data_IF_306067933130
#
_entry.id   IF_306067933130
#
_cell.length_a   1.000
_cell.length_b   1.000
_cell.length_c   1.000
_cell.angle_alpha   90.00
_cell.angle_beta   90.00
_cell.angle_gamma   90.00
#
_symmetry.space_group_name_H-M   'P 1'
#
loop_
_entity.id
_entity.type
_entity.pdbx_description
1 polymer ?
#
# COMPACT_ATOMS: atom_id res chain seq x y z
N UNK A 1 -15.48 20.33 8.17
CA UNK A 1 -15.08 20.36 6.49
C UNK A 1 -15.03 18.97 6.69
N UNK A 2 -15.82 17.91 6.08
CA UNK A 2 -14.74 16.35 5.83
C UNK A 2 -14.14 16.49 4.97
N UNK A 3 -12.66 16.81 5.05
CA UNK A 3 -11.54 16.88 3.95
C UNK A 3 -11.47 15.43 3.24
N UNK A 4 -11.90 15.67 1.67
CA UNK A 4 -11.26 14.52 0.61
C UNK A 4 -9.65 13.68 1.15
N UNK A 5 -9.99 12.57 1.06
CA UNK A 5 -8.84 11.34 1.41
C UNK A 5 -7.74 12.19 0.41
N UNK A 6 -6.29 12.36 1.59
CA UNK A 6 -5.31 13.22 0.62
C UNK A 6 -5.07 12.20 -0.56
N UNK A 7 -5.09 10.22 -0.24
CA UNK A 7 -4.59 10.30 -0.77
C UNK A 7 -5.08 9.52 -2.28
N UNK A 8 -6.12 9.78 -2.51
CA UNK A 8 -7.37 9.92 -3.82
C UNK A 8 -7.51 8.45 -4.19
N UNK A 9 -7.34 6.97 -3.49
CA UNK A 9 -7.11 5.90 -3.53
C UNK A 9 -5.74 5.32 -4.63
N UNK A 10 -5.91 4.14 -4.89
CA UNK A 10 -4.97 3.17 -5.28
C UNK A 10 -4.28 3.34 -6.61
N UNK A 11 -3.27 3.50 -7.26
CA UNK A 11 -2.95 4.02 -8.78
C UNK A 11 -3.65 2.81 -10.06
N UNK A 12 -3.84 1.57 -9.24
CA UNK A 12 -4.02 0.29 -10.32
C UNK A 12 -5.76 1.03 -10.13
N UNK A 13 -5.60 0.59 -12.12
CA UNK A 13 -6.96 1.06 -13.03
C UNK A 13 -7.40 -0.91 -13.21
N UNK A 14 -8.64 -0.75 -12.11
CA UNK A 14 -9.38 -1.98 -12.10
C UNK A 14 -9.68 -2.44 -13.60
N UNK A 15 -9.20 -3.16 -14.09
CA UNK A 15 -9.76 -3.94 -15.48
C UNK A 15 -11.10 -4.39 -15.39
N UNK A 16 -11.41 -4.79 -13.98
CA UNK A 16 -13.17 -4.96 -13.77
C UNK A 16 -14.43 -4.63 -13.88
N UNK A 17 -14.04 -3.13 -13.79
CA UNK A 17 -14.95 -1.78 -14.35
C UNK A 17 -15.57 -1.75 -15.83
N UNK A 18 -14.59 -1.91 -16.40
CA UNK A 18 -14.81 -1.99 -17.98
C UNK A 18 -16.30 -3.03 -18.37
N UNK A 19 -16.83 -2.90 -17.66
CA UNK A 19 -18.41 -3.93 -17.11
C UNK A 19 -19.19 -3.55 -16.53
N UNK A 20 -19.06 -2.37 -16.36
CA UNK A 20 -20.65 -1.91 -15.10
C UNK A 20 -20.48 -0.34 -15.36
N UNK A 21 -20.06 -0.01 -16.11
CA UNK A 21 -20.37 1.54 -16.15
C UNK A 21 -21.29 1.97 -17.21
N UNK A 22 -22.17 0.92 -18.25
CA UNK A 22 -23.06 1.33 -18.98
C UNK A 22 -24.35 1.43 -18.72
N UNK A 23 -24.78 1.85 -17.49
CA UNK A 23 -26.07 1.83 -16.64
C UNK A 23 -26.28 2.89 -15.81
N UNK A 24 -25.46 4.09 -15.59
CA UNK A 24 -25.26 5.73 -15.34
C UNK A 24 -25.47 6.92 -16.03
N UNK A 25 -26.11 6.63 -17.57
CA UNK A 25 -26.41 7.61 -18.14
C UNK A 25 -27.72 7.39 -19.04
N UNK A 26 -28.78 6.74 -18.85
CA UNK A 26 -30.04 6.65 -19.28
C UNK A 26 -31.38 7.11 -18.18
N UNK A 27 -31.18 8.35 -17.66
CA UNK A 27 -32.38 9.14 -17.15
C UNK A 27 -32.66 10.51 -17.65
N UNK A 28 -33.50 10.38 -18.88
CA UNK A 28 -33.97 11.28 -19.93
C UNK A 28 -35.43 11.39 -19.72
N UNK A 29 -36.40 11.60 -19.67
CA UNK A 29 -37.45 11.21 -20.25
C UNK A 29 -38.31 10.98 -21.19
N UNK A 30 -38.96 10.03 -20.63
CA UNK A 30 -39.94 9.51 -21.77
C UNK A 30 -41.62 9.60 -21.16
N UNK A 31 -41.45 10.89 -21.14
CA UNK A 31 -43.45 11.69 -20.91
C UNK A 31 -43.57 12.87 -22.00
N UNK A 32 -43.54 12.73 -23.80
CA UNK A 32 -43.77 13.19 -24.21
C UNK A 32 -43.80 12.06 -25.05
N UNK A 33 -45.19 11.52 -25.96
CA UNK A 33 -45.68 10.95 -27.36
C UNK A 33 -46.72 10.50 -26.91
N UNK A 34 -47.70 11.37 -26.46
CA UNK A 34 -49.56 11.09 -26.85
C UNK A 34 -49.83 11.71 -28.17
N UNK A 35 -49.96 11.42 -29.34
CA UNK A 35 -50.88 11.73 -30.11
C UNK A 35 -51.24 11.01 -31.58
N UNK A 36 -52.69 10.41 -30.97
CA UNK A 36 -54.01 9.95 -31.90
C UNK A 36 -53.51 9.83 -33.28
N UNK A 37 -53.64 8.75 -33.85
CA UNK A 37 -54.32 8.44 -35.26
C UNK A 37 -56.10 7.68 -35.24
N UNK A 38 -56.55 8.06 -36.33
CA UNK A 38 -58.30 7.86 -36.14
C UNK A 38 -58.41 6.36 -37.01
N UNK A 39 -59.85 6.16 -36.61
CA UNK A 39 -60.45 4.83 -36.79
C UNK A 39 -60.37 4.37 -38.63
N UNK A 40 -60.48 3.02 -38.63
CA UNK A 40 -61.27 2.59 -40.07
C UNK A 40 -61.81 1.28 -40.12
N UNK A 41 -63.16 1.64 -40.33
CA UNK A 41 -63.79 0.43 -40.16
C UNK A 41 -63.53 -0.83 -41.62
N UNK A 42 -63.89 -2.12 -41.09
CA UNK A 42 -64.58 -2.93 -41.65
C UNK A 42 -64.48 -4.58 -41.90
N UNK A 43 -65.41 -5.26 -42.06
CA UNK A 43 -65.71 -6.60 -42.24
C UNK A 43 -65.27 -7.95 -41.07
N UNK A 44 -65.89 -8.62 -40.72
CA UNK A 44 -66.99 -9.73 -41.05
C UNK A 44 -68.01 -9.84 -40.39
N UNK A 45 -69.12 -10.25 -40.80
CA UNK A 45 -70.25 -10.89 -40.36
C UNK A 45 -70.48 -11.98 -41.48
N UNK A 46 -70.50 -13.41 -41.17
CA UNK A 46 -71.37 -14.20 -42.04
C UNK A 46 -71.66 -15.62 -41.18
N UNK A 47 -72.83 -16.08 -40.89
CA UNK A 47 -73.23 -17.34 -39.99
C UNK A 47 -73.11 -18.23 -41.19
N UNK A 48 -73.07 -19.63 -39.96
CA UNK A 48 -73.35 -20.70 -40.96
C UNK A 48 -73.62 -21.82 -39.53
N UNK A 49 -75.41 -22.22 -40.18
CA UNK A 49 -76.15 -23.02 -39.27
C UNK A 49 -75.63 -24.59 -39.39
N UNK A 50 -75.81 -25.59 -38.89
CA UNK A 50 -76.10 -27.05 -38.65
C UNK A 50 -75.88 -28.10 -37.50
N UNK A 51 -77.03 -28.47 -37.23
CA UNK A 51 -77.39 -29.75 -36.70
C UNK A 51 -77.24 -30.34 -34.99
N UNK A 52 -78.12 -30.84 -34.78
CA UNK A 52 -77.98 -31.59 -33.58
C UNK A 52 -77.48 -32.75 -33.39
N UNK A 53 -77.07 -32.77 -32.00
CA UNK A 53 -77.46 -34.01 -30.71
C UNK A 53 -76.39 -34.26 -29.49
N UNK A 54 -77.10 -34.70 -28.58
CA UNK A 54 -75.88 -35.42 -27.63
C UNK A 54 -76.21 -34.41 -26.27
N UNK A 55 -76.90 -34.47 -25.05
CA UNK A 55 -76.32 -34.16 -23.78
C UNK A 55 -75.79 -35.17 -23.47
N UNK A 56 -74.54 -34.71 -22.55
CA UNK A 56 -74.20 -34.92 -21.28
C UNK A 56 -73.24 -33.68 -20.76
N UNK A 57 -74.14 -32.84 -19.52
CA UNK A 57 -73.79 -32.47 -18.43
C UNK A 57 -72.61 -32.31 -18.38
N UNK A 58 -71.05 -31.62 -19.30
CA UNK A 58 -69.70 -30.93 -18.01
C UNK A 58 -70.22 -30.37 -17.14
N UNK A 59 -70.00 -30.33 -15.94
CA UNK A 59 -69.70 -29.45 -14.63
C UNK A 59 -68.57 -28.47 -15.35
N UNK A 60 -68.41 -27.05 -15.21
CA UNK A 60 -68.03 -26.46 -15.35
C UNK A 60 -68.03 -25.46 -13.99
N UNK A 61 -66.40 -24.98 -13.73
CA UNK A 61 -66.05 -24.11 -12.65
C UNK A 61 -65.67 -22.52 -12.96
N UNK A 62 -66.41 -21.51 -12.64
CA UNK A 62 -66.31 -20.89 -12.92
C UNK A 62 -65.46 -19.43 -11.92
N UNK A 63 -64.59 -18.87 -12.40
CA UNK A 63 -63.31 -17.87 -12.20
C UNK A 63 -63.76 -16.41 -12.52
N UNK A 64 -64.94 -16.13 -12.70
CA UNK A 64 -65.04 -14.60 -12.84
C UNK A 64 -64.69 -14.11 -14.35
N UNK A 65 -63.84 -14.44 -14.90
CA UNK A 65 -63.12 -14.19 -16.25
C UNK A 65 -63.35 -15.06 -17.39
N UNK A 66 -63.23 -16.20 -17.14
CA UNK A 66 -63.06 -17.53 -18.07
C UNK A 66 -63.92 -18.82 -17.80
N UNK A 67 -64.48 -19.37 -18.40
CA UNK A 67 -65.33 -20.86 -18.11
C UNK A 67 -64.34 -21.85 -18.88
N UNK A 68 -63.79 -22.77 -18.06
CA UNK A 68 -63.21 -23.64 -17.85
C UNK A 68 -63.73 -25.61 -18.05
N UNK A 69 -63.46 -26.11 -18.26
CA UNK A 69 -63.88 -27.16 -18.36
C UNK A 69 -63.04 -28.11 -17.12
N UNK A 70 -64.00 -28.78 -15.94
CA UNK A 70 -63.52 -29.45 -14.29
C UNK A 70 -62.27 -30.30 -14.86
N UNK A 71 -62.28 -31.21 -15.67
CA UNK A 71 -61.23 -31.94 -16.00
C UNK A 71 -59.69 -31.12 -16.33
N UNK A 72 -60.24 -30.03 -17.38
CA UNK A 72 -59.24 -29.74 -18.09
C UNK A 72 -58.19 -28.89 -16.39
N UNK A 73 -59.08 -28.23 -15.88
CA UNK A 73 -58.76 -27.14 -14.72
C UNK A 73 -57.84 -28.43 -13.78
N UNK A 74 -58.62 -29.44 -13.15
CA UNK A 74 -58.16 -30.30 -12.50
C UNK A 74 -56.72 -30.63 -12.63
N UNK A 75 -56.43 -30.88 -14.02
CA UNK A 75 -55.38 -31.44 -15.05
C UNK A 75 -54.15 -29.96 -14.71
N UNK A 76 -54.33 -29.45 -15.56
CA UNK A 76 -53.71 -27.52 -14.75
C UNK A 76 -53.23 -27.55 -13.59
N UNK A 77 -53.99 -28.04 -12.99
CA UNK A 77 -53.56 -27.60 -11.02
C UNK A 77 -53.18 -28.89 -10.78
N UNK A 78 -53.52 -29.95 -11.36
CA UNK A 78 -52.07 -30.81 -10.62
C UNK A 78 -50.82 -30.55 -10.99
N UNK A 79 -50.76 -30.42 -12.79
CA UNK A 79 -49.56 -30.13 -13.12
C UNK A 79 -49.16 -28.83 -12.60
N UNK A 80 -49.08 -28.29 -12.39
CA UNK A 80 -49.04 -26.44 -11.13
C UNK A 80 -48.20 -27.44 -9.71
N UNK A 81 -48.81 -28.53 -9.17
CA UNK A 81 -48.88 -28.77 -8.18
C UNK A 81 -47.50 -29.91 -8.39
N UNK A 82 -47.77 -30.41 -9.19
CA UNK A 82 -46.29 -31.25 -9.65
C UNK A 82 -45.11 -30.64 -10.01
N UNK A 83 -45.03 -29.55 -10.96
CA UNK A 83 -43.99 -28.82 -10.64
C UNK A 83 -43.10 -28.02 -9.79
N UNK A 84 -44.58 -27.89 -9.24
CA UNK A 84 -44.11 -27.13 -7.93
C UNK A 84 -43.27 -28.01 -6.76
N UNK A 85 -43.79 -29.24 -5.95
CA UNK A 85 -42.72 -30.06 -5.79
C UNK A 85 -41.79 -30.94 -6.28
N UNK A 86 -42.25 -30.59 -7.48
CA UNK A 86 -40.40 -31.15 -8.07
C UNK A 86 -39.03 -29.82 -8.23
N UNK A 87 -39.68 -28.81 -8.46
CA UNK A 87 -38.76 -27.60 -7.92
C UNK A 87 -38.58 -27.36 -6.59
N UNK A 88 -39.61 -27.82 -5.76
CA UNK A 88 -39.29 -28.04 -4.25
C UNK A 88 -38.35 -29.13 -3.94
N UNK A 89 -38.52 -29.86 -4.70
CA UNK A 89 -37.37 -31.34 -4.46
C UNK A 89 -36.18 -30.90 -4.55
N UNK A 90 -36.01 -30.58 -6.09
CA UNK A 90 -34.46 -30.25 -6.28
C UNK A 90 -34.00 -29.04 -5.64
N UNK A 91 -34.62 -28.06 -5.26
CA UNK A 91 -34.17 -27.23 -4.23
C UNK A 91 -33.74 -27.61 -2.75
N UNK A 92 -34.83 -28.85 -2.46
CA UNK A 92 -33.85 -29.11 -1.32
C UNK A 92 -33.04 -30.36 -1.31
N UNK A 93 -32.39 -30.49 -2.44
CA UNK A 93 -31.26 -32.04 -2.46
C UNK A 93 -30.40 -30.32 -3.33
N UNK A 94 -30.38 -29.74 -3.89
CA UNK A 94 -29.77 -28.37 -3.66
C UNK A 94 -28.87 -27.88 -2.56
N UNK A 95 -29.75 -27.78 -1.62
CA UNK A 95 -29.30 -27.47 0.35
C UNK A 95 -28.83 -28.63 0.66
N UNK A 96 -29.27 -29.39 0.30
CA UNK A 96 -29.17 -31.03 1.69
C UNK A 96 -27.47 -31.44 1.20
N UNK A 97 -27.22 -31.13 -0.35
CA UNK A 97 -25.80 -31.66 -0.88
C UNK A 97 -25.23 -31.08 -0.21
N UNK A 98 -24.35 -31.24 0.71
CA UNK A 98 -22.78 -30.66 0.65
C UNK A 98 -21.81 -30.06 0.12
N UNK A 99 -22.15 -29.04 -0.88
CA UNK A 99 -20.91 -28.53 -1.52
C UNK A 99 -19.26 -28.53 -0.81
N UNK A 100 -19.03 -29.12 -1.19
CA UNK A 100 -17.52 -29.41 -0.85
C UNK A 100 -16.82 -28.22 -1.97
N UNK A 101 -16.67 -27.42 -1.06
CA UNK A 101 -15.78 -26.34 -1.71
C UNK A 101 -14.68 -26.77 -2.18
N UNK A 102 -14.18 -26.10 -3.44
CA UNK A 102 -13.26 -26.87 -4.23
C UNK A 102 -12.03 -26.38 -3.13
N UNK A 103 -11.09 -27.15 -2.66
CA UNK A 103 -9.88 -26.09 -1.82
C UNK A 103 -9.29 -25.20 -2.36
N UNK A 104 -9.21 -24.08 -2.21
CA UNK A 104 -8.31 -23.05 -2.61
C UNK A 104 -7.20 -23.72 -3.66
N UNK A 105 -6.96 -23.03 -4.51
CA UNK A 105 -5.58 -23.40 -5.87
C UNK A 105 -4.51 -23.25 -4.97
N UNK A 106 -3.28 -23.56 -5.21
CA UNK A 106 -2.12 -23.53 -4.79
C UNK A 106 -1.92 -21.79 -4.95
N UNK A 107 -0.77 -21.21 -3.75
CA UNK A 107 -0.57 -19.92 -3.89
C UNK A 107 0.09 -19.87 -5.36
N UNK A 108 -0.09 -19.18 -6.04
CA UNK A 108 0.69 -18.58 -7.65
C UNK A 108 1.97 -18.26 -6.70
N UNK A 109 3.44 -18.28 -7.68
CA UNK A 109 4.28 -18.31 -7.43
C UNK A 109 4.67 -16.75 -7.18
N UNK A 110 3.82 -15.81 -7.17
CA UNK A 110 4.24 -14.47 -6.42
C UNK A 110 3.82 -14.44 -5.33
N UNK A 111 2.43 -15.06 -4.94
CA UNK A 111 2.11 -14.64 -3.54
C UNK A 111 3.23 -15.65 -2.58
N UNK A 112 3.73 -17.03 -3.49
CA UNK A 112 4.99 -17.65 -2.39
C UNK A 112 5.94 -16.68 -2.38
N UNK A 113 6.22 -15.82 -3.40
CA UNK A 113 7.83 -15.25 -3.66
C UNK A 113 7.28 -13.83 -2.12
N UNK A 114 6.31 -13.01 -2.37
CA UNK A 114 5.87 -12.36 -0.92
C UNK A 114 5.94 -12.74 0.05
N UNK A 115 5.39 -13.64 0.41
CA UNK A 115 4.90 -14.72 2.05
C UNK A 115 6.54 -15.14 2.34
N UNK A 116 7.75 -15.42 1.85
CA UNK A 116 9.44 -15.48 1.69
C UNK A 116 9.80 -14.09 1.90
N UNK A 117 9.42 -12.90 1.05
CA UNK A 117 10.66 -11.73 1.40
C UNK A 117 9.57 -10.87 2.66
N UNK A 118 8.37 -11.69 3.24
CA UNK A 118 8.14 -10.83 4.58
C UNK A 118 8.92 -11.90 5.72
N UNK A 119 8.97 -13.02 5.68
CA UNK A 119 9.38 -13.72 6.20
C UNK A 119 10.99 -13.54 6.17
N UNK A 120 11.81 -12.86 5.36
CA UNK A 120 13.15 -12.53 5.38
C UNK A 120 13.02 -11.40 6.34
N UNK A 121 12.59 -10.21 6.45
CA UNK A 121 11.97 -8.91 7.95
C UNK A 121 12.00 -9.81 8.72
N UNK A 122 11.45 -10.92 9.35
CA UNK A 122 11.11 -11.76 10.63
C UNK A 122 12.38 -12.32 10.94
N UNK A 123 13.39 -12.64 10.14
CA UNK A 123 14.95 -13.15 9.97
C UNK A 123 15.99 -12.10 10.48
N UNK A 124 14.78 -10.78 10.08
CA UNK A 124 16.07 -9.47 10.54
C UNK A 124 15.95 -8.85 12.04
N UNK A 125 14.47 -9.44 12.45
CA UNK A 125 14.35 -8.94 13.66
C UNK A 125 15.15 -8.79 14.76
N UNK A 126 15.25 -7.80 15.81
CA UNK A 126 16.51 -7.53 16.95
C UNK A 126 15.57 -7.45 17.76
N UNK A 127 16.15 -7.95 19.01
CA UNK A 127 15.14 -7.93 20.74
C UNK A 127 14.47 -9.21 20.87
N UNK A 128 13.36 -8.73 21.65
CA UNK A 128 12.86 -10.29 21.83
C UNK A 128 11.84 -10.93 21.21
N UNK A 129 12.05 -12.02 19.95
CA UNK A 129 10.93 -12.02 19.38
C UNK A 129 9.66 -12.69 19.44
N UNK A 130 8.86 -12.33 18.96
CA UNK A 130 7.52 -12.82 19.53
C UNK A 130 7.68 -14.77 19.17
N UNK A 131 6.50 -15.07 20.02
CA UNK A 131 6.71 -16.99 19.78
C UNK A 131 5.77 -17.10 19.47
N UNK A 132 5.83 -16.60 17.50
CA UNK A 132 4.92 -16.58 16.48
C UNK A 132 5.90 -16.07 15.67
N UNK A 133 7.28 -15.74 15.51
CA UNK A 133 7.66 -15.34 14.66
C UNK A 133 8.32 -15.93 13.04
N UNK A 134 7.62 -17.15 13.11
CA UNK A 134 7.73 -18.21 12.06
C UNK A 134 9.14 -18.47 11.72
N UNK A 135 10.41 -18.06 11.57
CA UNK A 135 11.84 -18.35 11.89
C UNK A 135 12.23 -18.97 12.58
N UNK A 136 12.05 -20.55 13.06
CA UNK A 136 12.48 -21.51 14.13
C UNK A 136 13.88 -21.03 14.63
N UNK A 137 15.29 -20.74 13.59
CA UNK A 137 16.69 -20.64 14.08
C UNK A 137 16.87 -19.52 14.62
N UNK A 138 15.83 -18.27 14.58
CA UNK A 138 15.77 -17.28 15.08
C UNK A 138 15.90 -16.95 16.79
N UNK A 139 16.55 -16.58 17.28
CA UNK A 139 16.35 -15.81 19.25
C UNK A 139 16.33 -14.77 19.58
N UNK A 140 15.81 -14.64 21.14
CA UNK A 140 15.95 -12.90 21.27
C UNK A 140 17.52 -12.84 21.37
N UNK A 141 17.61 -11.47 20.96
CA UNK A 141 19.07 -11.19 20.52
C UNK A 141 19.17 -9.73 20.96
N UNK A 142 20.97 -8.97 20.94
CA UNK A 142 20.81 -7.66 21.35
C UNK A 142 19.86 -7.35 22.32
N UNK A 143 19.55 -7.51 23.42
CA UNK A 143 18.49 -7.37 24.60
C UNK A 143 18.91 -6.03 25.70
N UNK A 144 20.18 -5.90 25.50
CA UNK A 144 20.68 -4.40 26.17
C UNK A 144 21.35 -3.25 25.18
N UNK A 145 20.64 -3.32 24.37
CA UNK A 145 21.04 -2.34 23.14
C UNK A 145 20.38 -0.67 23.67
N UNK A 146 20.78 0.26 24.14
CA UNK A 146 20.96 1.63 24.55
C UNK A 146 20.63 1.31 26.14
N UNK A 147 20.73 0.35 26.52
CA UNK A 147 20.71 0.36 28.06
C UNK A 147 22.07 1.03 28.41
N UNK A 148 22.96 0.46 28.60
CA UNK A 148 24.01 0.84 29.22
C UNK A 148 24.93 1.49 28.31
N UNK A 149 24.63 2.41 27.33
CA UNK A 149 24.94 3.70 27.00
C UNK A 149 24.77 4.76 27.87
N UNK A 150 25.80 5.54 28.07
CA UNK A 150 25.87 6.38 28.47
C UNK A 150 25.42 8.08 28.67
N UNK A 151 24.94 8.15 26.88
CA UNK A 151 24.39 9.39 26.89
C UNK A 151 23.09 8.99 26.73
N UNK A 152 22.33 7.91 25.95
CA UNK A 152 20.58 7.86 25.69
C UNK A 152 19.86 7.39 27.17
N UNK A 153 20.60 6.25 28.07
CA UNK A 153 20.40 5.47 28.67
C UNK A 153 18.71 5.20 29.08
N UNK A 154 18.10 4.71 27.70
CA UNK A 154 17.31 4.23 27.12
C UNK A 154 17.30 2.69 26.34
N UNK A 155 16.26 2.55 26.22
CA UNK A 155 16.05 0.74 25.82
C UNK A 155 15.99 1.34 24.54
N UNK A 156 16.86 0.61 23.40
CA UNK A 156 16.60 0.83 21.90
C UNK A 156 16.43 -0.82 21.41
N UNK A 157 16.15 -1.80 22.51
CA UNK A 157 15.94 -2.71 21.79
C UNK A 157 14.64 -3.49 21.04
N UNK A 158 14.92 -4.20 20.11
CA UNK A 158 13.96 -4.24 18.85
C UNK A 158 14.36 -4.00 17.19
N UNK A 159 13.70 -3.36 16.23
CA UNK A 159 14.21 -3.05 15.07
C UNK A 159 14.67 -4.34 13.95
N UNK A 160 15.45 -3.63 13.40
CA UNK A 160 15.72 -4.96 12.10
C UNK A 160 17.46 -4.45 12.19
N UNK A 161 18.02 -5.90 12.13
CA UNK A 161 19.72 -6.01 11.97
C UNK A 161 19.39 -5.74 9.90
N UNK A 162 20.53 -4.63 9.40
CA UNK A 162 20.33 -4.20 8.05
C UNK A 162 20.84 -5.37 7.09
N UNK A 163 21.81 -6.33 7.65
CA UNK A 163 21.95 -7.22 6.30
C UNK A 163 22.47 -8.71 6.60
N UNK A 164 23.52 -8.64 6.28
CA UNK A 164 24.07 -10.20 7.19
C UNK A 164 24.70 -9.70 8.48
N UNK A 165 24.93 -8.67 9.10
CA UNK A 165 25.02 -7.74 10.53
C UNK A 165 24.07 -7.87 11.57
N UNK A 166 24.55 -8.05 12.51
CA UNK A 166 23.41 -7.14 13.71
C UNK A 166 23.68 -5.80 13.61
N UNK A 167 23.88 -4.78 12.92
CA UNK A 167 24.10 -3.55 13.14
C UNK A 167 22.69 -2.77 12.83
N UNK A 168 22.42 -1.91 13.12
CA UNK A 168 21.10 -1.13 13.28
C UNK A 168 20.98 0.32 12.73
N UNK A 169 21.77 0.20 11.25
CA UNK A 169 21.76 1.17 10.43
C UNK A 169 20.11 1.84 10.14
N UNK A 170 19.59 3.18 11.16
CA UNK A 170 18.21 2.94 10.72
C UNK A 170 17.65 4.17 10.10
N UNK A 171 18.99 4.70 8.79
CA UNK A 171 18.42 5.41 7.70
C UNK A 171 17.86 4.30 6.65
N UNK A 172 18.63 3.14 5.83
CA UNK A 172 18.00 2.21 5.53
C UNK A 172 16.49 1.28 5.86
N UNK A 173 16.72 1.51 7.18
CA UNK A 173 15.41 0.87 8.01
C UNK A 173 14.48 1.61 8.14
N UNK A 174 14.36 3.16 8.05
CA UNK A 174 13.58 4.04 7.93
C UNK A 174 12.96 3.74 6.50
N UNK A 175 13.86 3.99 5.46
CA UNK A 175 13.46 3.62 4.41
C UNK A 175 12.68 2.33 4.05
N UNK A 176 12.92 1.48 4.39
CA UNK A 176 12.41 0.24 3.84
C UNK A 176 10.85 0.07 5.12
N UNK A 177 11.05 0.61 5.79
CA UNK A 177 9.44 1.00 6.33
C UNK A 177 8.39 1.60 6.04
N UNK A 178 8.90 2.85 5.30
CA UNK A 178 8.56 3.74 3.85
C UNK A 178 8.03 2.55 3.39
N UNK A 179 8.77 2.06 2.05
CA UNK A 179 8.27 1.38 1.47
C UNK A 179 7.77 0.13 1.84
N UNK A 180 7.56 -0.79 2.82
CA UNK A 180 6.51 -1.64 2.84
C UNK A 180 5.07 -0.96 3.16
N UNK A 181 5.29 0.38 3.98
CA UNK A 181 3.64 1.09 4.22
C UNK A 181 3.41 1.26 3.24
N UNK A 182 3.66 2.25 2.02
CA UNK A 182 3.54 2.31 0.72
C UNK A 182 3.16 1.21 0.02
N UNK A 183 3.43 -0.16 0.01
CA UNK A 183 3.43 -1.04 -0.80
C UNK A 183 2.00 -1.65 -0.38
N UNK A 184 1.28 -1.34 1.19
CA UNK A 184 0.68 -1.62 1.57
C UNK A 184 -0.91 -1.13 1.14
N UNK A 185 -0.12 0.82 1.41
CA UNK A 185 -1.43 1.52 0.79
C UNK A 185 -1.71 1.24 -0.28
N UNK A 186 -0.69 1.25 -1.14
CA UNK A 186 -1.55 0.55 -2.95
C UNK A 186 -2.00 -0.28 -2.98
N UNK A 187 -1.55 -1.77 -2.17
CA UNK A 187 -2.30 -2.97 -2.60
C UNK A 187 -2.85 -3.41 -1.59
N UNK A 188 -3.60 -2.30 -0.07
CA UNK A 188 -4.25 -3.41 0.80
C UNK A 188 -5.18 -4.52 0.45
N UNK A 189 -5.94 -4.50 -0.48
CA UNK A 189 -6.63 -5.81 -1.46
C UNK A 189 -5.98 -7.00 -1.33
N UNK A 190 -4.86 -6.51 -2.32
CA UNK A 190 -4.21 -8.11 -2.46
C UNK A 190 -3.71 -8.78 -1.21
N UNK A 191 -2.88 -8.25 -0.15
CA UNK A 191 -2.61 -8.44 0.62
C UNK A 191 -3.33 -9.05 1.83
N UNK A 192 -4.65 -8.88 1.86
CA UNK A 192 -5.83 -9.29 2.45
C UNK A 192 -6.27 -10.38 1.45
N UNK A 193 -6.54 -10.54 0.92
CA UNK A 193 -7.31 -11.50 -0.25
C UNK A 193 -6.08 -12.96 -0.22
N UNK A 194 -4.54 -12.48 -0.05
CA UNK A 194 -3.51 -14.25 0.07
C UNK A 194 -3.34 -14.09 1.83
N UNK A 195 -3.99 -13.13 3.13
CA UNK A 195 -4.13 -13.65 4.17
C UNK A 195 -2.51 -12.93 4.94
N UNK A 196 -1.84 -11.79 3.95
CA UNK A 196 -0.33 -11.28 4.21
C UNK A 196 -0.82 -10.06 5.21
N UNK A 197 -1.68 -9.56 5.07
CA UNK A 197 -1.76 -7.98 5.39
C UNK A 197 -2.12 -7.88 7.27
N UNK A 198 -2.12 -9.05 7.99
CA UNK A 198 -1.32 -8.85 9.62
C UNK A 198 -0.59 -8.97 9.35
N UNK A 199 0.17 -10.16 8.99
CA UNK A 199 1.96 -10.12 8.86
C UNK A 199 2.82 -8.94 8.47
N UNK A 200 2.75 -8.33 7.01
CA UNK A 200 3.21 -7.07 6.92
C UNK A 200 2.42 -5.95 7.50
N UNK A 201 1.79 -5.59 8.39
CA UNK A 201 1.28 -4.64 9.22
C UNK A 201 2.41 -5.03 10.72
N UNK A 202 2.73 -6.39 11.06
CA UNK A 202 3.08 -6.66 12.21
C UNK A 202 4.73 -6.50 11.78
N UNK A 203 5.02 -6.54 10.92
CA UNK A 203 6.44 -6.53 10.21
C UNK A 203 6.72 -4.45 10.33
N UNK A 204 5.97 -3.76 9.81
CA UNK A 204 5.59 -2.35 9.86
C UNK A 204 6.27 -1.74 11.18
N UNK A 205 4.83 -2.20 12.27
CA UNK A 205 4.52 -2.31 13.56
C UNK A 205 5.86 -2.24 14.59
N UNK A 206 6.66 -2.98 13.98
CA UNK A 206 7.88 -3.81 14.71
C UNK A 206 8.97 -2.90 14.43
N UNK A 207 9.53 -2.21 13.01
CA UNK A 207 10.24 -1.22 12.82
C UNK A 207 9.81 0.20 13.21
N UNK A 208 8.01 0.88 13.28
CA UNK A 208 7.99 1.61 13.26
C UNK A 208 8.21 2.15 14.94
N UNK A 209 7.35 0.85 15.83
CA UNK A 209 7.66 1.14 17.35
C UNK A 209 9.20 1.24 17.83
N UNK A 210 10.15 0.47 16.83
CA UNK A 210 11.69 0.47 17.25
C UNK A 210 11.99 2.64 17.13
N UNK A 211 11.58 2.59 15.65
CA UNK A 211 12.10 4.44 15.50
C UNK A 211 11.37 5.04 16.42
N UNK A 212 10.38 5.10 16.98
CA UNK A 212 9.56 5.83 17.93
C UNK A 212 10.55 5.93 18.90
N UNK A 213 11.23 4.93 19.83
CA UNK A 213 12.17 4.75 20.63
C UNK A 213 13.61 5.46 20.49
N UNK A 214 13.97 6.08 19.41
CA UNK A 214 15.22 6.44 18.57
C UNK A 214 15.07 7.98 18.89
N UNK A 215 13.98 8.73 19.28
CA UNK A 215 14.32 9.88 19.83
C UNK A 215 13.05 10.15 20.91
N UNK A 216 12.97 11.70 21.18
CA UNK A 216 12.11 11.64 22.71
C UNK A 216 10.53 11.94 21.56
N UNK A 217 9.56 10.76 21.36
CA UNK A 217 8.38 10.57 20.54
C UNK A 217 7.46 11.08 21.32
N UNK A 218 7.32 11.32 22.57
CA UNK A 218 6.42 12.25 23.38
C UNK A 218 6.64 13.63 23.37
N UNK A 219 7.60 14.17 22.89
CA UNK A 219 7.83 15.69 22.71
C UNK A 219 7.72 16.02 21.26
N UNK A 220 7.26 17.85 21.10
CA UNK A 220 6.80 18.33 20.06
C UNK A 220 8.08 19.28 18.99
N UNK A 221 9.35 18.71 19.47
CA UNK A 221 10.50 19.43 19.66
C UNK A 221 11.52 18.34 20.46
N UNK A 222 12.32 18.47 19.33
CA UNK A 222 13.51 17.47 19.83
C UNK A 222 15.00 17.70 19.31
N UNK A 223 16.09 17.98 20.03
CA UNK A 223 17.31 17.85 19.26
C UNK A 223 18.41 16.97 19.29
N UNK A 224 18.14 15.66 19.29
CA UNK A 224 18.30 14.48 19.10
C UNK A 224 18.30 13.67 18.62
N UNK A 225 18.51 12.53 17.78
CA UNK A 225 18.25 11.77 17.33
C UNK A 225 19.05 10.13 17.57
N UNK A 226 18.51 8.88 17.52
CA UNK A 226 19.51 8.00 17.50
C UNK A 226 19.80 7.76 15.81
N UNK A 227 20.98 7.59 15.34
CA UNK A 227 21.29 7.42 14.07
C UNK A 227 21.88 5.99 13.92
N UNK A 228 22.11 5.41 14.69
CA UNK A 228 23.32 3.41 15.06
C UNK A 228 22.94 2.88 16.25
N UNK A 229 22.79 2.22 15.91
CA UNK A 229 23.15 1.08 17.25
C UNK A 229 23.97 0.08 16.80
N UNK A 230 24.97 -0.51 17.26
CA UNK A 230 26.22 -1.39 16.86
C UNK A 230 27.68 -0.45 16.19
N UNK A 231 28.24 -1.05 15.47
CA UNK A 231 29.62 -0.65 14.38
C UNK A 231 30.23 -1.50 13.56
N UNK A 232 30.65 -1.18 12.71
CA UNK A 232 31.08 -2.40 11.45
C UNK A 232 32.24 -1.56 11.11
N UNK A 233 32.88 -0.38 11.46
CA UNK A 233 33.91 0.13 10.97
C UNK A 233 35.49 -0.67 11.61
N UNK A 234 36.36 -1.35 10.22
CA UNK A 234 37.18 -2.29 10.88
C UNK A 234 38.19 -1.59 10.09
N UNK A 235 38.39 -0.22 9.47
CA UNK A 235 39.39 0.40 8.90
C UNK A 235 40.43 0.87 9.48
N UNK A 236 40.39 1.36 10.53
CA UNK A 236 41.14 1.73 11.32
C UNK A 236 42.40 0.73 12.03
N UNK A 237 42.42 0.00 11.79
CA UNK A 237 43.04 -1.44 11.85
C UNK A 237 42.68 -1.99 13.77
N UNK A 238 41.56 -1.63 14.13
CA UNK A 238 40.97 -1.78 14.80
C UNK A 238 40.42 -3.34 15.76
N UNK A 239 41.62 -3.91 16.15
CA UNK A 239 41.45 -5.29 16.99
C UNK A 239 39.95 -5.14 17.84
N UNK A 240 39.11 -4.31 17.76
CA UNK A 240 38.03 -3.95 18.95
C UNK A 240 37.28 -4.99 18.37
N UNK A 241 36.39 -6.26 18.89
CA UNK A 241 35.36 -6.66 18.40
C UNK A 241 34.25 -5.80 18.21
N UNK A 242 33.99 -5.95 17.17
CA UNK A 242 32.21 -5.39 16.58
C UNK A 242 32.27 -6.31 15.42
N UNK A 243 30.46 -5.61 15.26
CA UNK A 243 29.70 -6.17 13.98
C UNK A 243 30.15 -7.39 12.67
N UNK A 244 31.55 -6.11 12.30
CA UNK A 244 31.91 -6.76 10.97
C UNK A 244 33.32 -7.23 11.38
N UNK A 245 34.10 -7.33 12.97
CA UNK A 245 35.02 -8.18 13.01
C UNK A 245 34.83 -9.74 13.18
N UNK A 246 33.27 -9.70 14.24
CA UNK A 246 32.95 -11.00 14.32
C UNK A 246 32.02 -11.88 13.36
N UNK A 247 32.01 -12.76 12.84
CA UNK A 247 31.10 -14.00 11.98
C UNK A 247 30.31 -15.03 13.30
N UNK A 248 29.17 -14.51 14.14
CA UNK A 248 28.19 -15.37 15.19
C UNK A 248 27.34 -14.98 14.80
N UNK A 249 26.20 -15.95 15.60
CA UNK A 249 24.66 -15.31 15.42
C UNK A 249 24.39 -14.30 16.52
N UNK A 250 23.43 -13.54 15.91
CA UNK A 250 22.72 -12.55 17.02
C UNK A 250 22.41 -12.53 18.39
N UNK A 251 22.37 -13.73 18.63
CA UNK A 251 21.87 -14.32 19.93
C UNK A 251 23.14 -14.47 20.69
N UNK A 252 24.35 -14.42 20.64
CA UNK A 252 25.89 -14.85 20.98
C UNK A 252 26.60 -13.72 21.39
N UNK A 253 26.08 -12.61 20.31
CA UNK A 253 27.20 -11.70 20.60
C UNK A 253 27.29 -10.75 21.96
N UNK A 254 28.23 -10.76 22.84
CA UNK A 254 28.92 -10.07 23.67
C UNK A 254 29.65 -8.70 23.57
N UNK A 255 29.96 -8.25 22.86
CA UNK A 255 31.28 -7.18 22.05
C UNK A 255 30.00 -6.14 22.49
N UNK A 256 30.61 -5.21 23.08
CA UNK A 256 29.90 -3.64 22.93
C UNK A 256 29.16 -2.98 21.93
N UNK A 257 28.00 -2.94 22.14
CA UNK A 257 27.49 -1.97 20.99
C UNK A 257 26.62 -0.81 21.04
N UNK A 258 28.07 0.12 20.95
CA UNK A 258 27.71 1.54 21.18
C UNK A 258 26.28 2.29 20.48
N UNK A 259 25.67 3.36 20.77
CA UNK A 259 24.58 4.04 20.15
C UNK A 259 25.41 5.37 19.56
N UNK A 260 24.84 5.84 18.40
CA UNK A 260 25.83 6.59 17.86
C UNK A 260 24.48 8.22 17.78
N UNK A 261 24.45 8.86 18.35
CA UNK A 261 23.54 9.71 18.35
C UNK A 261 23.76 10.93 17.34
N UNK A 262 22.72 11.59 16.97
CA UNK A 262 22.70 12.69 15.68
C UNK A 262 21.84 13.81 16.23
N UNK A 263 22.91 14.95 15.96
CA UNK A 263 21.95 16.35 16.52
C UNK A 263 21.82 16.89 15.39
N UNK A 264 22.33 16.15 13.70
CA UNK A 264 22.06 17.58 12.76
C UNK A 264 22.17 16.47 11.52
N UNK A 265 21.26 15.93 10.98
CA UNK A 265 20.68 14.88 9.70
C UNK A 265 19.32 15.04 9.41
N UNK A 266 19.41 15.87 8.97
CA UNK A 266 17.92 16.28 7.90
C UNK A 266 17.50 14.79 7.02
N UNK A 267 18.44 14.41 6.29
CA UNK A 267 18.29 13.03 5.58
C UNK A 267 17.05 11.88 6.24
N UNK A 268 18.62 11.22 7.44
CA UNK A 268 17.72 10.36 8.22
C UNK A 268 16.44 10.86 9.33
N UNK A 269 16.46 12.14 9.52
CA UNK A 269 15.19 12.87 10.13
C UNK A 269 13.71 13.03 9.37
N UNK A 270 14.15 13.17 8.23
CA UNK A 270 13.05 13.22 7.55
C UNK A 270 12.86 11.76 6.69
N UNK A 271 13.59 10.47 6.41
CA UNK A 271 13.21 9.22 6.36
C UNK A 271 12.01 8.89 7.04
N UNK A 272 13.08 8.66 8.55
CA UNK A 272 12.30 8.51 9.76
C UNK A 272 10.66 9.14 9.89
N UNK A 273 10.50 10.51 9.42
CA UNK A 273 9.38 11.21 9.28
C UNK A 273 8.18 10.27 8.33
N UNK A 274 9.15 10.14 7.39
CA UNK A 274 8.50 9.64 6.07
C UNK A 274 7.65 8.40 6.60
N UNK A 275 8.81 7.35 6.97
CA UNK A 275 8.81 5.89 7.35
C UNK A 275 7.06 5.52 8.75
N UNK A 276 7.11 7.22 9.62
CA UNK A 276 5.84 6.79 10.43
C UNK A 276 4.75 7.82 10.13
N UNK A 277 5.11 8.75 8.58
CA UNK A 277 3.86 9.17 8.32
C UNK A 277 3.12 8.21 7.44
N UNK A 278 3.72 7.64 6.66
CA UNK A 278 3.06 6.26 5.68
C UNK A 278 2.61 5.14 6.55
N UNK A 279 3.62 4.75 7.51
CA UNK A 279 2.69 3.75 8.43
C UNK A 279 1.36 4.38 9.14
N UNK A 280 1.44 5.51 9.81
CA UNK A 280 0.59 6.26 9.88
C UNK A 280 -1.27 6.36 9.22
N UNK A 281 -1.09 6.16 8.01
CA UNK A 281 -1.73 5.78 6.90
C UNK A 281 -2.26 4.20 7.11
N UNK A 282 -1.14 3.15 6.97
CA UNK A 282 -1.57 1.60 6.92
C UNK A 282 -2.09 1.40 8.05
N UNK A 283 -2.09 2.36 9.43
CA UNK A 283 -3.04 1.84 10.71
C UNK A 283 -3.91 2.88 11.05
N UNK A 284 -4.42 3.48 9.93
CA UNK A 284 -5.33 4.54 10.03
C UNK A 284 -6.71 3.77 11.00
N UNK A 285 -7.12 2.63 11.21
CA UNK A 285 -7.94 2.02 11.62
C UNK A 285 -8.19 1.84 12.98
N UNK A 286 -6.21 1.91 13.80
CA UNK A 286 -6.01 1.90 14.91
C UNK A 286 -5.91 3.66 15.25
N UNK A 287 -6.17 4.17 15.39
CA UNK A 287 -6.62 5.26 15.45
C UNK A 287 -5.41 6.00 16.33
N UNK A 288 -5.45 5.58 17.95
CA UNK A 288 -4.72 5.91 18.96
C UNK A 288 -3.25 5.71 18.31
N UNK A 289 -3.27 4.48 17.90
CA UNK A 289 -1.30 3.82 17.15
C UNK A 289 -0.87 4.91 16.07
N UNK A 290 -2.24 5.46 15.02
CA UNK A 290 -1.84 6.42 13.67
C UNK A 290 -1.29 7.94 14.44
N UNK A 291 -2.33 8.14 15.33
CA UNK A 291 -2.11 9.36 15.90
C UNK A 291 -0.73 9.71 16.71
N UNK A 292 -0.19 8.58 17.32
CA UNK A 292 1.42 8.49 17.87
C UNK A 292 2.12 8.29 16.76
N UNK A 293 2.28 7.98 15.92
CA UNK A 293 3.36 7.90 14.62
C UNK A 293 3.42 9.37 13.86
N UNK A 294 1.82 9.63 13.44
CA UNK A 294 2.16 11.20 13.01
C UNK A 294 2.31 12.07 14.18
N UNK A 295 2.12 12.19 15.56
CA UNK A 295 3.10 12.72 16.44
C UNK A 295 4.62 12.66 16.30
N UNK A 296 4.82 11.37 16.55
CA UNK A 296 6.67 11.30 15.84
C UNK A 296 6.57 11.90 14.80
N UNK A 297 6.19 11.55 14.20
CA UNK A 297 6.69 12.07 12.52
C UNK A 297 6.79 13.96 12.29
N UNK A 298 5.48 14.30 12.84
CA UNK A 298 6.16 15.54 12.85
C UNK A 298 7.14 16.66 13.82
N UNK A 299 7.55 15.97 14.95
CA UNK A 299 8.53 16.15 15.64
C UNK A 299 9.86 15.86 14.57
N UNK A 300 9.82 14.79 14.29
CA UNK A 300 11.10 14.39 13.06
C UNK A 300 11.37 15.12 12.03
N UNK A 301 10.37 15.58 10.99
CA UNK A 301 10.59 16.54 10.06
C UNK A 301 10.34 17.92 10.71
N UNK A 302 10.12 18.21 11.80
CA UNK A 302 10.62 19.34 12.06
C UNK A 302 11.71 19.35 12.59
N UNK A 303 12.59 18.43 13.58
CA UNK A 303 14.02 18.47 13.68
C UNK A 303 14.74 18.22 12.27
N UNK A 304 14.79 17.61 11.54
CA UNK A 304 15.42 17.90 10.56
C UNK A 304 15.29 18.58 9.20
N UNK A 305 14.04 19.77 9.29
CA UNK A 305 14.06 21.07 9.05
C UNK A 305 14.98 22.08 9.59
N UNK A 306 15.07 22.30 10.74
CA UNK A 306 15.79 23.25 11.58
C UNK A 306 17.05 22.63 11.71
N UNK A 307 17.54 21.52 12.00
CA UNK A 307 18.91 21.04 12.23
C UNK A 307 19.22 20.66 11.21
N UNK A 308 19.60 21.45 10.20
CA UNK A 308 19.81 20.53 8.76
C UNK A 308 21.46 20.17 8.71
N UNK A 309 21.93 18.99 8.85
CA UNK A 309 23.18 18.35 8.36
C UNK A 309 22.47 16.95 7.83
N UNK A 310 23.90 16.24 6.96
CA UNK A 310 23.40 15.12 6.69
C UNK A 310 24.13 13.98 8.09
N UNK A 311 23.92 12.70 8.20
CA UNK A 311 23.51 11.66 9.21
C UNK A 311 24.92 11.05 9.13
N UNK A 312 25.94 10.80 7.93
CA UNK A 312 26.99 10.37 7.85
C UNK A 312 28.28 11.46 7.56
N UNK A 313 28.42 12.07 8.70
CA UNK A 313 29.80 12.58 8.56
C UNK A 313 31.09 12.30 8.04
N UNK A 314 31.77 13.54 7.56
CA UNK A 314 32.87 12.54 6.92
C UNK A 314 33.93 11.68 8.28
N UNK A 315 34.69 10.87 7.79
CA UNK A 315 35.22 9.39 8.49
C UNK A 315 34.09 8.98 10.50
N UNK A 316 32.84 8.75 9.86
CA UNK A 316 32.27 8.13 10.64
C UNK A 316 31.49 6.99 9.81
N UNK A 317 31.38 6.19 11.23
CA UNK A 317 30.92 4.75 10.43
C UNK A 317 30.01 4.57 9.46
N UNK A 318 28.62 5.65 9.49
CA UNK A 318 27.62 5.90 8.66
C UNK A 318 28.44 5.91 7.16
N UNK A 319 29.24 7.21 7.24
CA UNK A 319 29.58 7.34 5.95
C UNK A 319 30.26 6.24 5.34
N UNK A 320 30.91 4.83 5.99
CA UNK A 320 31.42 3.89 5.20
C UNK A 320 30.67 3.13 5.00
N UNK A 321 29.71 2.66 5.28
CA UNK A 321 28.48 1.66 4.83
C UNK A 321 27.17 2.12 3.89
N UNK A 322 27.02 3.42 4.91
CA UNK A 322 25.28 3.58 4.09
C UNK A 322 25.75 5.43 4.14
N UNK A 323 26.22 5.89 2.98
CA UNK A 323 26.56 7.13 2.90
C UNK A 323 25.87 8.06 2.19
N UNK A 324 25.41 9.42 2.88
CA UNK A 324 23.90 9.83 2.48
C UNK A 324 24.67 11.15 1.58
N UNK A 325 24.36 10.84 0.16
CA UNK A 325 24.87 12.21 -0.76
C UNK A 325 23.85 13.22 -0.78
N UNK A 326 23.21 13.32 -0.64
CA UNK A 326 21.83 14.72 -0.20
C UNK A 326 20.76 14.07 1.03
N UNK A 327 20.29 15.49 1.20
CA UNK A 327 19.24 15.34 1.59
C UNK A 327 18.19 16.37 1.66
N UNK A 328 17.96 16.79 0.55
CA UNK A 328 17.28 17.83 -0.65
C UNK A 328 16.21 17.12 -0.84
N UNK A 329 16.10 15.61 -1.51
CA UNK A 329 15.01 14.80 -1.90
C UNK A 329 14.58 14.39 -0.57
N UNK A 330 15.06 14.05 0.28
CA UNK A 330 14.45 13.47 1.73
C UNK A 330 13.38 15.03 1.81
N UNK A 331 13.85 16.11 2.02
CA UNK A 331 12.41 17.14 2.22
C UNK A 331 11.68 17.13 1.81
N UNK A 332 11.49 16.49 -0.24
CA UNK A 332 10.68 16.43 -0.84
C UNK A 332 9.52 15.11 -0.83
N UNK A 333 10.38 14.21 -0.55
CA UNK A 333 10.30 12.74 0.11
C UNK A 333 9.35 12.73 1.22
N UNK A 334 9.74 13.09 2.72
CA UNK A 334 9.12 13.51 3.68
C UNK A 334 7.88 14.56 3.61
N UNK A 335 8.27 15.75 3.00
CA UNK A 335 6.94 16.68 2.77
C UNK A 335 6.16 15.82 2.29
N UNK A 336 5.88 14.76 1.13
CA UNK A 336 5.16 14.28 0.36
C UNK A 336 4.27 13.39 1.24
N UNK A 337 5.10 12.89 2.19
CA UNK A 337 4.30 11.43 3.43
C UNK A 337 3.32 12.27 4.20
N UNK A 338 4.60 13.67 4.87
CA UNK A 338 3.32 14.53 5.72
C UNK A 338 2.62 14.96 5.11
N UNK A 339 2.48 14.82 4.18
CA UNK A 339 1.00 15.84 3.37
C UNK A 339 0.12 14.54 3.61
N UNK A 340 0.22 13.76 2.85
CA UNK A 340 -0.60 12.80 2.83
C UNK A 340 -1.27 12.06 4.02
N UNK A 341 -0.38 11.89 5.29
CA UNK A 341 -0.98 11.43 6.30
C UNK A 341 -1.73 12.44 7.10
N UNK A 342 -1.07 14.16 7.04
CA UNK A 342 -2.00 14.72 8.09
C UNK A 342 -3.39 15.93 7.23
N UNK A 343 -2.60 15.74 5.92
CA UNK A 343 -3.72 16.61 4.71
C UNK A 343 -2.90 18.22 4.77
N UNK A 344 -2.38 18.60 5.66
CA UNK A 344 -1.90 19.83 6.06
C UNK A 344 -0.81 20.42 4.87
N UNK A 345 -1.45 21.03 3.95
CA UNK A 345 -0.86 21.78 2.97
C UNK A 345 0.08 22.65 3.18
N UNK A 346 0.99 22.97 4.20
CA UNK A 346 2.10 23.84 4.63
C UNK A 346 2.78 22.16 3.99
N UNK A 347 2.91 21.13 4.25
CA UNK A 347 3.98 20.16 3.79
C UNK A 347 3.72 19.89 2.77
N UNK A 348 3.10 20.32 1.87
CA UNK A 348 2.88 20.09 0.33
C UNK A 348 3.37 21.80 -0.56
N UNK A 349 3.30 22.68 0.35
CA UNK A 349 4.13 24.04 0.21
C UNK A 349 5.35 23.51 0.06
N UNK A 350 6.09 22.66 1.01
CA UNK A 350 7.20 22.71 1.45
C UNK A 350 7.72 21.79 -0.23
N UNK A 351 6.83 20.57 -0.44
CA UNK A 351 7.69 19.54 -1.14
C UNK A 351 7.89 20.06 -2.62
N UNK A 352 6.73 21.28 -2.62
CA UNK A 352 6.15 21.72 -3.96
C UNK A 352 6.82 23.01 -4.55
N UNK A 353 8.30 23.25 -3.03
CA UNK A 353 8.48 24.45 -3.76
C UNK A 353 9.85 24.41 -5.04
N UNK A 354 9.97 25.46 -5.92
CA UNK A 354 10.61 25.50 -7.09
C UNK A 354 12.41 25.01 -6.03
N UNK A 355 12.63 26.16 -5.45
CA UNK A 355 13.85 25.99 -4.62
C UNK A 355 14.49 24.60 -3.97
N UNK A 356 13.53 23.84 -3.53
CA UNK A 356 13.65 22.34 -2.78
C UNK A 356 13.48 21.61 -4.16
N UNK A 357 12.74 21.54 -5.29
CA UNK A 357 13.00 20.58 -6.53
C UNK A 357 13.98 20.87 -7.13
N UNK A 358 14.82 22.04 -6.89
CA UNK A 358 16.16 22.41 -7.95
C UNK A 358 17.17 21.86 -6.80
N UNK A 359 17.20 22.13 -5.42
CA UNK A 359 18.61 21.39 -4.59
C UNK A 359 18.05 19.92 -4.59
N UNK A 360 17.38 19.65 -4.73
CA UNK A 360 17.28 18.27 -4.78
C UNK A 360 17.48 17.34 -6.14
N UNK A 361 17.57 17.81 -6.87
CA UNK A 361 18.07 17.64 -8.21
C UNK A 361 16.70 17.25 -9.71
N UNK A 362 15.83 18.15 -9.28
CA UNK A 362 14.86 17.26 -10.25
C UNK A 362 15.06 18.36 -11.50
N UNK A 363 16.01 18.97 -11.76
CA UNK A 363 16.12 20.02 -13.26
C UNK A 363 17.50 19.00 -13.95
N UNK A 364 18.21 18.20 -12.90
CA UNK A 364 19.79 17.68 -13.30
C UNK A 364 19.35 16.58 -14.13
N UNK A 365 19.62 16.57 -15.76
CA UNK A 365 19.03 15.25 -16.51
C UNK A 365 20.62 15.14 -16.86
N UNK A 366 21.01 13.75 -16.96
CA UNK A 366 22.55 13.28 -16.84
C UNK A 366 23.68 13.06 -15.60
N UNK A 367 22.77 13.32 -14.28
CA UNK A 367 23.27 12.49 -13.47
C UNK A 367 23.73 10.90 -13.59
N UNK A 368 24.93 10.70 -13.33
CA UNK A 368 24.64 8.95 -12.92
C UNK A 368 23.77 7.88 -12.32
N UNK A 369 23.15 8.70 -11.44
CA UNK A 369 22.09 8.31 -10.82
C UNK A 369 20.94 8.94 -10.98
N UNK A 370 20.70 9.63 -12.09
CA UNK A 370 19.32 10.01 -12.40
C UNK A 370 18.34 9.39 -12.46
N UNK A 371 16.87 9.03 -12.24
CA UNK A 371 16.20 8.29 -11.71
C UNK A 371 16.49 7.16 -11.12
N UNK A 372 17.31 7.00 -10.76
CA UNK A 372 17.76 5.67 -9.65
C UNK A 372 16.96 5.61 -7.90
N UNK A 373 15.64 5.26 -7.67
CA UNK A 373 15.30 4.98 -6.55
C UNK A 373 16.07 4.38 -5.42
N UNK A 374 16.32 4.53 -4.63
CA UNK A 374 16.96 4.02 -3.75
C UNK A 374 17.10 4.21 -2.17
N UNK A 375 17.54 3.93 -1.31
CA UNK A 375 17.90 4.37 0.54
C UNK A 375 18.14 5.62 0.25
N UNK A 376 19.27 5.94 -0.41
CA UNK A 376 19.82 7.07 -0.45
C UNK A 376 19.36 8.72 -1.36
N UNK A 377 18.47 8.37 -2.61
CA UNK A 377 17.95 8.70 -3.33
C UNK A 377 16.64 8.60 -3.63
N UNK A 378 15.61 9.21 -2.96
CA UNK A 378 14.00 9.20 -3.00
C UNK A 378 13.57 10.42 -4.06
N UNK A 379 13.88 11.26 -5.01
CA UNK A 379 13.21 12.52 -6.14
C UNK A 379 12.26 11.28 -6.82
N UNK A 380 13.26 10.25 -7.20
CA UNK A 380 11.92 9.55 -8.23
C UNK A 380 11.17 9.04 -7.64
N UNK A 381 10.75 8.31 -6.50
CA UNK A 381 9.80 7.59 -5.60
C UNK A 381 8.58 9.35 -5.39
N UNK A 382 9.27 10.72 -4.76
CA UNK A 382 8.69 11.60 -4.60
C UNK A 382 7.64 12.07 -5.64
N UNK A 383 8.36 11.85 -6.85
CA UNK A 383 8.25 12.44 -7.96
C UNK A 383 6.72 11.85 -8.24
N UNK A 384 6.66 10.21 -8.19
CA UNK A 384 5.70 9.48 -8.76
C UNK A 384 4.28 10.05 -7.55
N UNK A 385 4.81 10.21 -6.45
CA UNK A 385 3.82 10.70 -5.10
C UNK A 385 2.91 11.88 -5.66
N UNK A 386 4.04 12.69 -5.50
CA UNK A 386 3.76 14.00 -6.43
C UNK A 386 2.95 14.67 -7.79
N UNK A 387 3.31 13.70 -8.21
CA UNK A 387 2.00 13.38 -9.70
C UNK A 387 1.23 12.61 -9.92
N UNK A 388 1.12 11.74 -8.99
CA UNK A 388 -0.36 10.85 -8.45
C UNK A 388 -1.25 11.88 -7.96
N UNK A 389 -0.93 12.92 -6.87
CA UNK A 389 -1.55 13.93 -6.59
C UNK A 389 -2.02 15.07 -7.82
N UNK A 390 -1.66 15.72 -8.93
CA UNK A 390 -1.35 16.22 -9.89
C UNK A 390 -2.83 15.43 -10.61
N UNK A 391 -2.69 14.34 -10.66
CA UNK A 391 -3.73 13.55 -11.73
C UNK A 391 -4.69 13.10 -10.89
N UNK A 392 -5.21 13.03 -9.69
CA UNK A 392 -6.07 12.64 -8.79
C UNK A 392 -6.66 13.61 -8.19
N UNK A 393 -5.98 14.69 -7.75
CA UNK A 393 -6.51 15.54 -7.26
C UNK A 393 -6.61 16.91 -7.31
N UNK A 394 -5.70 17.32 -8.55
CA UNK A 394 -5.49 18.76 -9.08
C UNK A 394 -5.55 19.79 -8.36
N UNK A 395 -4.80 19.63 -7.22
CA UNK A 395 -5.08 21.07 -6.54
C UNK A 395 -4.75 22.38 -6.65
N UNK A 396 -3.94 22.25 -8.27
CA UNK A 396 -3.61 23.62 -8.77
C UNK A 396 -2.90 24.74 -8.07
N UNK A 397 -2.94 26.43 -8.60
CA UNK A 397 -2.27 26.80 -7.93
C UNK A 397 -1.75 27.17 -6.35
N UNK A 398 -1.02 26.90 -6.04
CA UNK A 398 0.28 27.34 -6.50
C UNK A 398 1.59 26.36 -6.74
N UNK A 399 0.43 25.47 -6.49
CA UNK A 399 1.47 24.01 -7.02
C UNK A 399 1.57 23.06 -8.06
N UNK A 400 1.05 23.99 -9.19
CA UNK A 400 0.76 22.98 -10.35
C UNK A 400 1.90 23.04 -11.43
N UNK A 401 2.64 24.34 -11.44
CA UNK A 401 4.05 24.14 -12.17
C UNK A 401 4.99 22.97 -11.81
N UNK A 402 5.16 23.08 -10.43
CA UNK A 402 6.41 21.50 -9.96
C UNK A 402 5.75 20.71 -10.20
N UNK A 403 4.37 20.43 -9.87
CA UNK A 403 3.66 19.39 -10.20
C UNK A 403 3.88 18.80 -11.55
N UNK A 404 3.58 19.30 -12.24
CA UNK A 404 3.84 19.35 -13.84
C UNK A 404 5.46 18.73 -14.51
N UNK A 405 6.10 19.08 -13.68
CA UNK A 405 7.74 19.34 -13.48
C UNK A 405 7.78 17.72 -13.04
N UNK A 406 7.97 17.97 -12.12
CA UNK A 406 7.43 16.16 -11.30
C UNK A 406 6.66 15.01 -12.34
N UNK A 407 5.62 15.24 -12.75
CA UNK A 407 4.95 14.31 -13.71
C UNK A 407 5.95 14.33 -14.90
N UNK A 408 6.69 15.57 -15.77
CA UNK A 408 7.37 14.95 -16.73
C UNK A 408 8.69 14.45 -16.98
N UNK A 409 8.82 14.62 -15.05
CA UNK A 409 10.26 14.05 -14.57
C UNK A 409 10.11 12.31 -14.43
N UNK A 410 9.13 12.35 -14.17
CA UNK A 410 8.45 10.84 -14.14
C UNK A 410 8.35 10.23 -15.38
N UNK A 411 7.50 10.71 -16.20
CA UNK A 411 7.68 10.26 -17.39
C UNK A 411 8.79 9.88 -18.33
N UNK A 412 9.73 10.50 -18.04
CA UNK A 412 11.14 10.55 -18.32
C UNK A 412 11.70 9.08 -17.72
N UNK A 413 12.08 8.97 -16.67
CA UNK A 413 12.69 8.26 -15.85
C UNK A 413 11.86 6.58 -16.26
N UNK A 414 10.67 6.74 -16.16
CA UNK A 414 9.64 5.89 -16.64
C UNK A 414 9.84 4.83 -18.11
N UNK A 415 10.33 5.95 -18.90
CA UNK A 415 10.80 5.91 -20.40
C UNK A 415 12.13 5.29 -20.36
N UNK A 416 13.10 6.05 -19.79
CA UNK A 416 14.41 5.76 -19.68
C UNK A 416 14.22 3.97 -18.89
N UNK A 417 13.45 3.30 -18.52
CA UNK A 417 13.60 1.80 -17.76
C UNK A 417 13.58 0.71 -18.89
N UNK A 418 13.14 1.60 -20.07
CA UNK A 418 12.66 0.56 -21.37
C UNK A 418 13.78 0.10 -22.17
N UNK A 419 14.10 -0.89 -22.67
CA UNK A 419 15.58 -1.49 -23.58
C UNK A 419 15.35 -0.32 -24.67
N UNK A 420 14.91 -0.08 -25.22
CA UNK A 420 14.55 1.00 -26.15
C UNK A 420 15.04 1.89 -26.44
N UNK A 421 15.26 3.33 -25.34
CA UNK A 421 15.82 4.18 -24.99
C UNK A 421 17.32 4.04 -24.85
N UNK A 422 17.87 2.91 -24.35
CA UNK A 422 19.29 2.86 -23.98
C UNK A 422 19.86 3.54 -23.18
N UNK A 423 18.61 4.05 -21.68
CA UNK A 423 19.69 4.73 -20.76
C UNK A 423 20.09 4.18 -19.43
N UNK A 424 20.17 2.96 -19.79
CA UNK A 424 20.79 1.77 -18.57
C UNK A 424 21.45 0.41 -19.28
N UNK A 425 22.50 -0.11 -18.94
CA UNK A 425 22.60 -1.63 -19.03
C UNK A 425 21.82 -2.45 -19.16
N UNK A 426 21.81 -3.22 -19.96
CA UNK A 426 21.21 -4.76 -19.94
C UNK A 426 21.78 -5.98 -19.80
N UNK A 427 21.70 -6.72 -19.06
CA UNK A 427 22.44 -8.25 -19.04
C UNK A 427 21.58 -9.07 -20.22
N UNK A 428 22.55 -9.79 -21.09
CA UNK A 428 22.13 -10.79 -22.09
C UNK A 428 20.42 -11.61 -21.42
N UNK A 429 20.00 -11.50 -20.38
CA UNK A 429 18.36 -12.23 -19.80
C UNK A 429 17.98 -11.06 -19.41
N UNK A 430 18.09 -9.41 -20.46
CA UNK A 430 16.95 -8.63 -19.56
C UNK A 430 17.34 -8.06 -18.37
N UNK A 431 18.12 -7.87 -17.49
CA UNK A 431 18.04 -7.71 -16.63
C UNK A 431 18.61 -6.55 -16.35
N UNK A 432 18.25 -5.34 -16.32
CA UNK A 432 18.70 -4.12 -15.99
C UNK A 432 20.08 -3.92 -15.13
N UNK A 433 20.69 -3.34 -15.35
CA UNK A 433 21.62 -3.20 -14.24
C UNK A 433 22.72 -1.82 -14.74
N UNK A 434 23.00 -1.47 -13.36
CA UNK A 434 24.34 -0.46 -13.20
C UNK A 434 23.11 1.37 -13.62
N UNK A 435 24.03 2.59 -13.14
CA UNK A 435 23.43 3.45 -13.00
C UNK A 435 23.18 4.44 -14.78
N UNK A 436 22.64 5.42 -14.70
CA UNK A 436 22.21 6.21 -15.93
C UNK A 436 23.07 6.22 -16.93
N UNK A 437 23.36 6.03 -18.24
CA UNK A 437 24.26 6.25 -19.57
C UNK A 437 24.43 7.99 -19.35
#
# INVERSE_FOLDING_TARGET
MFGRDPWGGPLEISNADSATDDDRSRDLDRAALMRQLDETQQSWLLAGPGDQAGKKKKKYVDLGCVVLDRKIFMWTVGTILGLGVFIGFIMMIVKLVPHKRPPPPPPDQYTQALHKALMFFNAQRSGPLPKHNGVSWRGNSCMKDGLSDSTVRRSLVGGFYDAGDAIKFNYPMAWSMTMLSWSVIEYKAKYEAIGELDHIKELIKWGTDYILKTFNSSADTIDRIVAQVGLGDTSKGSSQPNDHYCWMRPEDIDYKRPVTECHSCSDLASEMAAALAAASIVFKDSKTYSDKLVKGAKALYKFGRLQRGRYSPNGSDQAIFYNSTSYWDEFVWGGAWMYFATGNNSYLTIATAPGMAKHAGAYWFGSPNYGVFTWDDKLPGAQVLLSRLRLFLSPGYPYEEILRTFHNQTDNVMCSYLPLFNSFNFTKDELRCGFWK
#
